data_IF_845062298538
#
_entry.id   IF_845062298538
#
_cell.length_a   1.000
_cell.length_b   1.000
_cell.length_c   1.000
_cell.angle_alpha   90.00
_cell.angle_beta   90.00
_cell.angle_gamma   90.00
#
_symmetry.space_group_name_H-M   'P 1'
#
loop_
_entity.id
_entity.type
_entity.pdbx_description
1 polymer ?
#
# COMPACT_ATOMS: atom_id res chain seq x y z
N UNK A 1 26.52 35.52 -30.12
CA UNK A 1 25.27 35.75 -29.86
C UNK A 1 24.48 34.80 -29.78
N UNK A 2 24.22 33.59 -29.16
CA UNK A 2 23.27 32.41 -29.07
C UNK A 2 22.44 32.47 -27.42
N UNK A 3 21.42 33.15 -27.52
CA UNK A 3 20.51 33.09 -26.11
C UNK A 3 20.28 32.03 -25.74
N UNK A 4 20.56 30.88 -25.22
CA UNK A 4 20.61 29.79 -24.41
C UNK A 4 19.03 30.01 -23.89
N UNK A 5 17.69 29.23 -24.38
CA UNK A 5 16.42 29.44 -23.63
C UNK A 5 17.03 28.21 -22.86
N UNK A 6 16.89 28.87 -21.61
CA UNK A 6 16.45 27.84 -20.22
C UNK A 6 14.95 27.82 -20.31
N UNK A 7 14.54 26.41 -20.56
CA UNK A 7 13.43 25.93 -20.44
C UNK A 7 13.18 25.48 -18.80
N UNK A 8 12.40 25.97 -17.77
CA UNK A 8 12.24 25.65 -16.88
C UNK A 8 11.36 24.62 -16.99
N UNK A 9 11.62 23.59 -16.58
CA UNK A 9 11.39 22.38 -16.64
C UNK A 9 9.78 22.60 -15.46
N UNK A 10 8.90 22.69 -15.46
CA UNK A 10 7.66 22.93 -14.29
C UNK A 10 8.08 22.14 -13.56
N UNK A 11 8.45 21.78 -12.45
CA UNK A 11 8.88 21.35 -11.61
C UNK A 11 7.31 20.53 -10.99
N UNK A 12 7.10 19.14 -11.67
CA UNK A 12 5.85 18.25 -11.56
C UNK A 12 5.61 18.24 -10.30
N UNK A 13 4.81 18.20 -9.11
CA UNK A 13 4.55 18.23 -7.82
C UNK A 13 4.70 16.47 -7.85
N UNK A 14 5.29 15.68 -7.04
CA UNK A 14 5.47 14.41 -7.35
C UNK A 14 4.23 13.88 -6.29
N UNK A 15 3.28 14.41 -5.48
CA UNK A 15 2.42 13.60 -4.96
C UNK A 15 1.34 14.15 -5.92
N UNK A 16 1.04 15.31 -6.52
CA UNK A 16 0.11 15.45 -7.74
C UNK A 16 0.00 14.78 -8.97
N UNK A 17 1.30 14.34 -9.20
CA UNK A 17 1.38 13.79 -10.23
C UNK A 17 1.09 12.05 -9.62
N UNK A 18 1.21 11.57 -8.57
CA UNK A 18 0.95 10.04 -8.15
C UNK A 18 -0.39 9.91 -7.70
N UNK A 19 -1.54 11.34 -7.42
CA UNK A 19 -2.62 11.13 -7.31
C UNK A 19 -3.25 11.09 -8.82
N UNK A 20 -3.08 11.94 -9.75
CA UNK A 20 -3.46 11.83 -10.65
C UNK A 20 -3.43 10.08 -11.61
N UNK A 21 -1.71 9.61 -11.27
CA UNK A 21 -1.78 8.52 -12.06
C UNK A 21 -3.18 7.22 -11.31
N UNK A 22 -2.93 7.40 -9.79
CA UNK A 22 -3.62 6.31 -9.09
C UNK A 22 -5.22 6.68 -9.70
N UNK A 23 -5.45 7.84 -9.87
CA UNK A 23 -7.29 8.20 -9.93
C UNK A 23 -7.15 7.46 -11.72
N UNK A 24 -6.28 7.29 -12.85
CA UNK A 24 -6.53 6.48 -13.76
C UNK A 24 -6.64 5.62 -13.86
N UNK A 25 -5.59 4.88 -12.86
CA UNK A 25 -5.75 3.32 -12.90
C UNK A 25 -6.79 2.29 -12.31
N UNK A 26 -7.60 3.48 -11.66
CA UNK A 26 -8.51 2.70 -10.65
C UNK A 26 -10.01 1.71 -11.60
N UNK A 27 -10.15 2.44 -12.89
CA UNK A 27 -11.17 1.54 -13.49
C UNK A 27 -10.49 0.12 -14.37
N UNK A 28 -9.18 0.80 -14.78
CA UNK A 28 -7.99 -0.92 -14.95
C UNK A 28 -8.15 -1.76 -13.80
N UNK A 29 -7.84 -1.50 -12.95
CA UNK A 29 -7.63 -2.29 -11.32
C UNK A 29 -9.11 -2.96 -11.24
N UNK A 30 -10.06 -2.16 -11.05
CA UNK A 30 -11.57 -2.79 -10.59
C UNK A 30 -11.60 -4.12 -11.71
N UNK A 31 -11.18 -3.48 -12.88
CA UNK A 31 -12.25 -4.57 -14.03
C UNK A 31 -10.72 -5.87 -14.30
N UNK A 32 -9.64 -5.69 -13.56
CA UNK A 32 -8.86 -6.81 -13.93
C UNK A 32 -8.95 -8.41 -13.25
N UNK A 33 -8.53 -9.22 -14.01
CA UNK A 33 -8.33 -10.35 -13.72
C UNK A 33 -7.60 -10.38 -12.25
N UNK A 34 -6.45 -9.88 -12.09
CA UNK A 34 -5.58 -9.92 -10.90
C UNK A 34 -6.33 -9.59 -9.58
N UNK A 35 -7.32 -8.48 -9.31
CA UNK A 35 -8.16 -8.26 -8.26
C UNK A 35 -9.60 -9.07 -8.11
N UNK A 36 -10.16 -9.51 -9.20
CA UNK A 36 -11.13 -10.64 -9.60
C UNK A 36 -12.06 -10.00 -8.61
N UNK A 37 -12.67 -8.88 -8.79
CA UNK A 37 -14.04 -8.00 -8.15
C UNK A 37 -15.10 -8.87 -8.03
N UNK A 38 -14.89 -9.68 -9.85
CA UNK A 38 -16.07 -10.29 -9.69
C UNK A 38 -16.52 -11.89 -8.82
N UNK A 39 -15.74 -12.51 -8.85
CA UNK A 39 -15.54 -13.75 -7.70
C UNK A 39 -14.62 -13.63 -6.74
N UNK A 40 -14.93 -12.13 -5.87
CA UNK A 40 -14.41 -12.03 -4.47
C UNK A 40 -16.00 -11.66 -4.28
N UNK A 41 -16.66 -10.97 -5.26
CA UNK A 41 -18.13 -10.64 -4.73
C UNK A 41 -18.94 -11.96 -4.52
N UNK A 42 -18.57 -12.75 -5.75
CA UNK A 42 -19.45 -14.04 -5.78
C UNK A 42 -19.41 -14.92 -4.68
N UNK A 43 -18.12 -15.04 -4.19
CA UNK A 43 -17.51 -16.15 -3.43
C UNK A 43 -17.99 -15.46 -2.10
N UNK A 44 -17.94 -14.40 -1.87
CA UNK A 44 -17.79 -13.96 -0.22
C UNK A 44 -16.65 -13.88 0.43
N UNK A 45 -15.33 -13.44 -1.00
CA UNK A 45 -14.18 -13.81 0.24
C UNK A 45 -13.96 -12.63 1.61
N UNK A 46 -13.58 -12.83 2.75
CA UNK A 46 -12.84 -12.02 3.63
C UNK A 46 -11.26 -11.65 3.59
N UNK A 47 -10.71 -11.22 4.46
CA UNK A 47 -9.43 -10.79 4.25
C UNK A 47 -8.31 -12.26 3.86
N UNK A 48 -7.27 -11.77 3.57
CA UNK A 48 -6.05 -12.67 3.19
C UNK A 48 -6.29 -13.69 4.31
N UNK A 49 -6.02 -15.03 3.87
CA UNK A 49 -5.89 -16.01 5.09
C UNK A 49 -4.49 -15.86 5.86
N UNK A 50 -3.48 -15.49 5.92
CA UNK A 50 -2.29 -15.21 6.23
C UNK A 50 -2.52 -14.00 7.30
N UNK A 51 -2.56 -12.80 6.54
CA UNK A 51 -3.16 -11.70 7.16
C UNK A 51 -3.80 -11.65 8.52
N UNK A 52 -5.11 -12.46 8.42
CA UNK A 52 -6.25 -12.89 9.04
C UNK A 52 -5.36 -13.95 10.56
N UNK A 53 -4.65 -15.02 9.71
CA UNK A 53 -3.42 -15.28 11.22
C UNK A 53 -2.95 -14.76 11.93
N UNK A 54 -2.16 -13.64 11.14
CA UNK A 54 -1.65 -12.52 11.95
C UNK A 54 -1.92 -12.07 13.12
N UNK A 55 -3.37 -11.05 12.25
CA UNK A 55 -4.19 -9.86 12.95
C UNK A 55 -5.11 -10.73 13.77
N UNK A 56 -5.60 -11.88 13.52
CA UNK A 56 -6.82 -12.53 14.20
C UNK A 56 -7.62 -11.82 14.33
N UNK A 57 -8.94 -11.86 15.45
CA UNK A 57 -9.91 -11.90 15.04
C UNK A 57 -10.62 -10.17 15.87
N UNK A 58 -11.05 -9.87 14.59
CA UNK A 58 -11.41 -8.14 14.60
C UNK A 58 -13.01 -8.09 14.61
N UNK A 59 -13.64 -9.22 15.21
CA UNK A 59 -15.25 -9.05 15.16
C UNK A 59 -15.39 -7.73 16.05
N UNK A 60 -15.99 -6.73 15.74
CA UNK A 60 -16.54 -5.69 16.51
C UNK A 60 -15.00 -4.53 16.82
N UNK A 61 -14.11 -4.91 16.38
CA UNK A 61 -13.17 -3.56 16.51
C UNK A 61 -12.76 -2.71 15.64
N UNK A 62 -12.93 -1.45 15.87
CA UNK A 62 -12.67 -0.21 14.59
C UNK A 62 -11.35 -0.09 14.13
N UNK A 63 -11.24 -0.73 12.58
CA UNK A 63 -10.08 -0.84 12.19
C UNK A 63 -10.00 0.47 10.78
N UNK A 64 -8.91 1.01 10.64
CA UNK A 64 -8.29 2.11 9.99
C UNK A 64 -7.64 1.59 9.01
N UNK A 65 -7.88 1.50 7.72
CA UNK A 65 -7.20 0.84 6.53
C UNK A 65 -6.33 2.40 5.52
N UNK A 66 -4.82 2.51 6.17
CA UNK A 66 -4.77 3.95 5.19
C UNK A 66 -3.74 3.11 3.89
N UNK A 67 -4.11 4.06 2.84
CA UNK A 67 -3.97 4.35 1.68
C UNK A 67 -4.56 2.74 0.78
N UNK A 68 -6.20 2.79 0.79
CA UNK A 68 -6.40 1.63 1.03
C UNK A 68 -7.08 1.26 -0.70
N UNK A 69 -6.61 1.87 -1.38
CA UNK A 69 -6.84 2.31 -2.95
C UNK A 69 -9.13 1.98 -3.00
N UNK A 70 -9.49 0.91 -3.89
CA UNK A 70 -10.51 1.26 -3.81
C UNK A 70 -10.96 -0.11 -3.00
N UNK A 71 -11.07 -0.24 -1.83
CA UNK A 71 -10.78 -1.01 -0.76
C UNK A 71 -11.60 -2.18 -0.58
N UNK A 72 -11.19 -2.90 -1.11
CA UNK A 72 -11.28 -4.59 -1.46
C UNK A 72 -10.50 -4.99 -0.64
N UNK A 73 -9.74 -5.04 0.10
CA UNK A 73 -9.25 -5.49 1.47
C UNK A 73 -9.33 -4.81 2.97
N UNK A 74 -9.50 -3.78 2.76
CA UNK A 74 -10.95 -2.90 3.67
C UNK A 74 -12.25 -3.70 3.84
N UNK A 75 -12.62 -4.09 2.85
CA UNK A 75 -14.21 -4.73 2.77
C UNK A 75 -14.18 -6.43 3.00
N UNK A 76 -12.97 -6.83 2.67
CA UNK A 76 -12.74 -7.87 3.19
C UNK A 76 -12.45 -7.91 5.09
N UNK A 77 -12.82 -7.26 5.62
CA UNK A 77 -12.25 -6.93 6.87
C UNK A 77 -13.41 -6.54 7.56
N UNK A 78 -14.11 -5.79 7.02
CA UNK A 78 -15.52 -5.44 7.15
C UNK A 78 -16.51 -7.11 7.29
N UNK A 79 -16.38 -7.48 6.68
CA UNK A 79 -16.59 -9.27 6.15
C UNK A 79 -16.27 -10.20 7.52
N UNK A 80 -14.92 -9.45 7.85
CA UNK A 80 -14.47 -10.79 9.08
C UNK A 80 -15.61 -9.80 10.15
N UNK A 81 -16.45 -9.13 10.23
CA UNK A 81 -17.07 -8.17 11.30
C UNK A 81 -16.03 -7.51 11.96
N UNK A 82 -15.30 -6.29 11.23
CA UNK A 82 -14.76 -4.97 11.32
C UNK A 82 -15.67 -4.12 11.02
N UNK A 83 -15.46 -2.86 12.14
CA UNK A 83 -16.10 -1.56 11.50
C UNK A 83 -14.73 -0.95 10.99
N UNK A 84 -14.97 -0.81 9.45
CA UNK A 84 -14.01 -0.49 9.17
C UNK A 84 -13.52 1.24 7.99
N UNK A 85 -12.54 1.94 8.51
CA UNK A 85 -12.61 3.21 7.80
C UNK A 85 -11.33 3.17 6.69
N UNK A 86 -11.52 3.54 5.58
CA UNK A 86 -10.57 3.31 4.52
C UNK A 86 -10.21 4.80 4.10
N UNK A 87 -9.14 5.50 3.86
CA UNK A 87 -8.53 6.54 3.60
C UNK A 87 -7.56 6.36 2.51
N UNK A 88 -7.61 7.24 1.33
CA UNK A 88 -6.40 7.20 0.42
C UNK A 88 -6.93 8.59 -0.53
N UNK A 89 -5.81 8.96 -1.08
CA UNK A 89 -5.94 10.14 -1.64
C UNK A 89 -6.28 10.55 -2.70
N UNK A 90 -6.75 9.21 -3.77
CA UNK A 90 -7.43 9.12 -4.81
C UNK A 90 -8.81 9.38 -4.99
N UNK A 91 -9.69 9.98 -5.20
CA UNK A 91 -11.14 10.36 -5.34
C UNK A 91 -12.02 9.32 -6.36
N UNK A 92 -11.45 8.96 -7.10
CA UNK A 92 -11.88 8.14 -8.00
C UNK A 92 -11.48 6.25 -7.06
N UNK A 93 -10.77 6.27 -6.17
CA UNK A 93 -10.82 4.93 -5.55
C UNK A 93 -12.07 4.78 -4.50
N UNK A 94 -12.06 6.24 -3.78
CA UNK A 94 -13.00 6.09 -2.84
C UNK A 94 -14.11 6.31 -3.23
N UNK A 95 -14.59 6.53 -4.39
CA UNK A 95 -15.50 6.19 -5.08
C UNK A 95 -16.18 5.07 -5.39
N UNK A 96 -15.41 4.15 -5.89
CA UNK A 96 -15.44 2.67 -6.01
C UNK A 96 -15.30 2.30 -5.19
N UNK A 97 -14.45 2.45 -4.14
CA UNK A 97 -14.87 1.59 -2.71
C UNK A 97 -15.85 1.43 -2.29
N UNK A 98 -16.33 2.83 -2.66
CA UNK A 98 -18.03 3.38 -1.28
C UNK A 98 -18.86 2.13 -2.81
N UNK A 99 -18.74 2.35 -4.04
CA UNK A 99 -19.65 1.49 -4.77
C UNK A 99 -19.48 -0.38 -4.27
N UNK A 100 -18.04 -0.61 -4.05
CA UNK A 100 -17.94 -1.71 -3.77
C UNK A 100 -18.39 -2.05 -2.57
N UNK A 101 -18.36 -1.28 -1.59
CA UNK A 101 -19.21 -1.34 -0.08
C UNK A 101 -20.54 -1.63 -0.15
N UNK A 102 -21.41 -1.33 -1.35
CA UNK A 102 -22.63 -1.42 -1.40
C UNK A 102 -23.02 -2.93 -2.06
N UNK A 103 -21.84 -2.96 -3.07
CA UNK A 103 -22.47 -4.39 -3.76
C UNK A 103 -22.06 -5.83 -3.14
N UNK A 104 -20.74 -5.44 -1.99
CA UNK A 104 -20.71 -6.19 -1.25
C UNK A 104 -21.42 -6.44 0.13
N UNK A 105 -22.60 -5.57 0.37
CA UNK A 105 -23.35 -5.76 1.35
C UNK A 105 -23.01 -5.49 2.82
N UNK A 106 -21.98 -4.46 2.49
CA UNK A 106 -21.18 -4.53 4.02
C UNK A 106 -21.26 -2.65 4.45
N UNK A 107 -21.69 -2.05 3.53
CA UNK A 107 -21.95 -0.61 3.45
C UNK A 107 -21.94 0.15 5.01
N UNK A 108 -23.18 -0.69 5.68
CA UNK A 108 -23.52 -0.73 7.22
C UNK A 108 -22.20 -0.35 7.79
N UNK A 109 -20.92 -0.84 7.72
CA UNK A 109 -19.68 -0.83 8.76
C UNK A 109 -18.73 -0.61 8.16
N UNK A 110 -18.68 0.39 7.05
CA UNK A 110 -17.18 1.11 5.67
C UNK A 110 -17.65 2.15 5.72
N UNK A 111 -16.50 3.06 6.28
CA UNK A 111 -16.80 4.41 5.73
C UNK A 111 -15.34 4.40 4.80
N UNK A 112 -15.35 5.47 3.97
CA UNK A 112 -14.06 5.97 3.09
C UNK A 112 -14.23 7.15 3.39
N UNK A 113 -12.62 7.61 3.16
CA UNK A 113 -12.09 9.22 3.35
C UNK A 113 -10.88 9.44 2.21
N UNK A 114 -11.46 10.40 1.54
CA UNK A 114 -10.68 11.27 0.50
C UNK A 114 -9.75 11.91 0.93
N UNK A 115 -8.68 11.51 1.32
CA UNK A 115 -7.47 12.76 2.09
C UNK A 115 -5.83 11.45 2.04
N UNK A 116 -4.74 12.71 1.91
CA UNK A 116 -3.55 12.27 1.81
C UNK A 116 -3.46 11.38 3.34
N UNK A 117 -2.55 10.93 3.57
CA UNK A 117 -2.05 10.09 5.04
C UNK A 117 -1.59 11.07 6.07
N UNK A 118 -0.94 11.97 5.68
CA UNK A 118 -0.34 13.10 6.59
C UNK A 118 -1.62 13.66 7.45
N UNK A 119 -3.16 13.72 6.95
CA UNK A 119 -4.21 14.91 7.34
C UNK A 119 -4.66 13.25 7.99
N UNK A 120 -4.37 11.98 8.19
CA UNK A 120 -5.52 11.04 8.64
C UNK A 120 -6.07 11.15 10.18
N UNK A 121 -5.21 11.94 11.16
CA UNK A 121 -5.29 11.95 12.63
C UNK A 121 -6.44 13.39 12.62
N UNK A 122 -6.39 14.28 11.94
CA UNK A 122 -6.79 15.41 11.93
C UNK A 122 -8.15 15.05 11.60
N UNK A 123 -8.77 14.61 10.19
CA UNK A 123 -9.86 14.11 9.91
C UNK A 123 -10.91 12.71 10.45
N UNK A 124 -10.37 12.06 10.84
CA UNK A 124 -10.61 10.70 11.63
C UNK A 124 -10.33 10.68 13.26
N UNK A 125 -9.74 11.57 13.72
CA UNK A 125 -9.77 12.12 15.10
C UNK A 125 -8.51 10.77 15.60
N UNK A 126 -8.01 11.63 16.71
CA UNK A 126 -7.18 10.69 17.80
C UNK A 126 -7.58 9.63 18.34
N UNK A 127 -6.69 8.78 18.71
CA UNK A 127 -7.14 7.64 19.71
C UNK A 127 -8.55 6.65 19.46
N UNK A 128 -8.61 6.81 17.83
CA UNK A 128 -9.90 6.01 17.65
C UNK A 128 -10.30 4.86 17.00
N UNK A 129 -8.84 3.73 16.80
CA UNK A 129 -8.59 2.76 16.23
C UNK A 129 -8.14 1.38 16.93
N UNK A 130 -8.95 0.61 17.05
CA UNK A 130 -8.36 -0.51 17.57
C UNK A 130 -7.17 -0.97 16.86
N UNK A 131 -7.27 -1.38 15.62
CA UNK A 131 -6.52 -1.53 14.81
C UNK A 131 -6.47 -0.27 13.41
N UNK A 132 -4.54 -0.03 13.24
CA UNK A 132 -4.63 0.56 11.73
C UNK A 132 -3.82 -0.32 10.79
N UNK A 133 -4.59 -1.09 9.63
CA UNK A 133 -3.96 -1.78 8.87
C UNK A 133 -3.27 -1.18 7.88
N UNK A 134 -2.43 -1.61 7.27
CA UNK A 134 -1.58 -1.34 6.39
C UNK A 134 -1.25 -2.26 5.41
N UNK A 135 -1.45 -2.49 3.83
CA UNK A 135 -0.96 -3.04 2.96
C UNK A 135 -0.64 -3.08 1.72
N UNK A 136 0.11 -3.93 1.20
CA UNK A 136 0.99 -3.94 -0.02
C UNK A 136 1.35 -3.03 -1.10
N UNK A 137 2.64 -2.39 -1.20
CA UNK A 137 3.44 -1.27 -1.84
C UNK A 137 2.78 -0.23 -1.13
N UNK A 138 2.49 0.81 0.09
CA UNK A 138 2.13 1.48 0.50
C UNK A 138 3.14 2.52 0.92
N UNK A 139 3.87 1.86 1.18
CA UNK A 139 5.47 2.88 2.35
C UNK A 139 5.80 3.66 0.74
N UNK A 140 5.87 2.70 0.01
CA UNK A 140 7.01 3.83 -1.66
C UNK A 140 6.39 4.88 -2.10
N UNK A 141 5.06 5.24 -1.70
CA UNK A 141 4.33 6.40 -2.16
C UNK A 141 4.34 7.60 -1.41
N UNK A 142 5.25 7.75 0.16
CA UNK A 142 5.30 8.37 0.89
C UNK A 142 6.89 8.81 1.00
N UNK A 143 7.12 10.27 0.62
CA UNK A 143 8.00 10.90 1.16
C UNK A 143 8.97 10.99 2.72
N UNK A 144 7.67 10.64 3.68
CA UNK A 144 8.13 10.03 5.05
C UNK A 144 7.12 9.37 5.91
N UNK A 145 8.29 8.16 6.11
CA UNK A 145 8.28 7.56 6.96
C UNK A 145 7.45 8.26 8.56
N UNK A 146 8.35 8.79 8.80
CA UNK A 146 7.97 9.52 10.20
C UNK A 146 6.72 10.17 10.30
N UNK A 147 6.60 10.94 9.32
CA UNK A 147 5.14 11.40 9.40
C UNK A 147 3.76 10.70 9.47
N UNK A 148 4.43 9.18 8.89
CA UNK A 148 2.82 8.50 8.79
C UNK A 148 3.14 7.70 9.90
N UNK A 149 4.26 6.94 10.63
CA UNK A 149 4.65 7.11 12.07
C UNK A 149 3.72 7.55 12.95
N UNK A 150 3.67 9.17 12.65
CA UNK A 150 2.93 9.64 13.70
C UNK A 150 1.60 9.90 13.70
N UNK A 151 1.05 9.76 12.23
CA UNK A 151 -0.06 9.89 11.96
C UNK A 151 -0.55 7.98 12.96
N UNK A 152 0.11 7.12 12.11
CA UNK A 152 -0.70 5.90 13.15
C UNK A 152 -0.35 5.92 14.58
N UNK A 153 0.39 6.52 15.14
CA UNK A 153 0.31 6.62 16.59
C UNK A 153 -0.78 7.04 17.00
N UNK A 154 -0.92 8.63 16.41
CA UNK A 154 -2.14 9.17 16.80
C UNK A 154 -3.62 8.27 16.42
N UNK A 155 -3.79 8.03 15.48
CA UNK A 155 -5.10 6.73 15.33
C UNK A 155 -5.26 6.07 16.43
N UNK A 156 -4.11 5.48 16.43
CA UNK A 156 -4.38 4.37 17.58
C UNK A 156 -4.87 4.44 19.28
N UNK A 157 -5.88 3.68 20.00
CA UNK A 157 -5.78 3.99 20.92
C UNK A 157 -4.76 2.90 21.91
N UNK A 158 -4.42 3.59 23.46
CA UNK A 158 -3.89 2.34 23.57
C UNK A 158 -4.20 1.45 23.95
N UNK A 159 -2.76 0.78 23.29
CA UNK A 159 -3.45 -1.24 23.63
C UNK A 159 -3.73 -1.30 22.31
N UNK A 160 -3.76 -0.11 21.28
CA UNK A 160 -4.09 -0.73 19.64
C UNK A 160 -3.03 -1.08 19.00
N UNK A 161 -2.89 -2.00 17.69
CA UNK A 161 -2.41 -2.43 16.72
C UNK A 161 -1.72 -2.48 15.28
N UNK A 162 -0.91 -1.24 15.16
CA UNK A 162 -0.56 -1.77 13.92
C UNK A 162 -0.29 -2.96 13.18
N UNK A 163 -0.97 -3.42 11.69
CA UNK A 163 -0.59 -4.19 11.02
C UNK A 163 0.21 -3.50 9.78
N UNK A 164 1.44 -3.83 9.56
CA UNK A 164 2.05 -3.55 8.24
C UNK A 164 2.60 -4.39 7.59
N UNK A 165 1.70 -4.60 6.24
CA UNK A 165 2.54 -5.54 5.12
C UNK A 165 3.08 -5.35 4.00
N UNK A 166 4.13 -5.41 3.68
CA UNK A 166 4.58 -4.39 2.63
C UNK A 166 5.83 -5.21 1.74
N UNK A 167 6.13 -4.38 0.52
CA UNK A 167 6.77 -5.30 -0.19
C UNK A 167 8.35 -4.60 0.35
N UNK A 168 9.59 -5.58 0.55
CA UNK A 168 10.66 -4.82 1.06
C UNK A 168 11.38 -4.53 0.45
N UNK A 169 12.05 -3.36 1.48
CA UNK A 169 12.94 -2.23 0.33
C UNK A 169 14.20 -2.80 0.03
N UNK A 170 15.05 -4.27 -0.10
CA UNK A 170 16.33 -4.40 -0.47
C UNK A 170 15.20 -5.08 -1.98
N UNK A 171 14.40 -5.63 -1.67
CA UNK A 171 13.71 -5.74 -3.51
C UNK A 171 13.20 -4.53 -4.03
N UNK A 172 12.45 -3.69 -3.76
CA UNK A 172 12.62 -2.46 -4.08
C UNK A 172 14.17 -1.70 -4.54
N UNK A 173 15.28 -2.38 -4.37
CA UNK A 173 16.35 -1.88 -4.36
C UNK A 173 16.89 -2.66 -5.83
N UNK A 174 16.53 -4.04 -6.28
CA UNK A 174 16.88 -4.06 -7.21
C UNK A 174 16.34 -3.77 -8.54
N UNK A 175 16.98 -3.96 -9.60
CA UNK A 175 16.83 -4.10 -10.91
C UNK A 175 15.58 -4.93 -11.75
N UNK A 176 14.87 -3.42 -12.66
CA UNK A 176 13.08 -4.23 -12.74
C UNK A 176 13.42 -5.74 -13.66
N UNK A 177 15.05 -5.80 -14.25
CA UNK A 177 15.01 -7.42 -15.25
C UNK A 177 15.86 -8.68 -14.72
N UNK A 178 16.69 -7.77 -13.13
CA UNK A 178 17.33 -9.15 -12.81
C UNK A 178 17.69 -8.95 -11.27
N UNK A 179 18.71 -9.62 -10.90
CA UNK A 179 18.64 -10.03 -9.29
C UNK A 179 20.15 -9.00 -9.17
N UNK A 180 19.96 -7.79 -9.86
CA UNK A 180 21.26 -7.24 -9.74
C UNK A 180 20.43 -5.78 -8.87
N UNK A 181 21.31 -4.95 -8.11
CA UNK A 181 21.05 -3.68 -6.98
C UNK A 181 21.56 -2.25 -7.92
N UNK A 182 20.25 -1.99 -8.76
CA UNK A 182 20.25 -0.97 -9.67
C UNK A 182 19.74 0.73 -8.88
N UNK A 183 19.08 0.08 -7.57
CA UNK A 183 18.40 1.38 -6.83
C UNK A 183 19.16 1.56 -5.66
N UNK A 184 19.20 2.77 -4.66
CA UNK A 184 19.84 2.61 -3.06
C UNK A 184 18.35 2.33 -2.66
N UNK A 185 18.96 1.46 -1.33
CA UNK A 185 17.94 0.98 -0.06
C UNK A 185 17.40 1.80 0.77
N UNK A 186 18.60 2.99 1.09
CA UNK A 186 18.37 3.89 2.06
C UNK A 186 17.42 4.97 1.55
N UNK A 187 16.58 5.82 2.02
CA UNK A 187 15.78 7.12 1.75
C UNK A 187 16.52 8.10 1.16
N UNK A 188 15.42 8.25 0.29
CA UNK A 188 16.73 10.10 -0.32
C UNK A 188 15.34 10.72 -0.08
N UNK A 189 15.95 12.51 -0.22
CA UNK A 189 15.27 13.38 -0.59
C UNK A 189 14.55 13.87 -1.90
N UNK A 190 15.39 13.20 -2.83
CA UNK A 190 14.62 13.22 -3.95
C UNK A 190 13.82 11.71 -4.00
N UNK A 191 12.66 11.69 -5.01
CA UNK A 191 12.35 10.89 -5.02
C UNK A 191 12.41 9.70 -6.44
N UNK A 192 12.60 8.69 -6.64
CA UNK A 192 12.66 7.78 -7.90
C UNK A 192 11.64 8.64 -8.60
N UNK A 193 12.07 8.60 -10.19
CA UNK A 193 10.96 8.87 -11.12
C UNK A 193 10.71 7.76 -11.82
N UNK A 194 9.49 7.39 -11.87
CA UNK A 194 9.45 6.18 -12.80
C UNK A 194 8.64 6.59 -14.05
N UNK A 195 8.70 6.04 -15.07
CA UNK A 195 7.93 7.03 -16.45
C UNK A 195 8.06 5.51 -16.95
N UNK A 196 7.86 4.56 -16.73
CA UNK A 196 7.20 3.17 -17.43
C UNK A 196 5.80 3.47 -17.26
N UNK A 197 4.99 3.14 -18.72
CA UNK A 197 3.77 3.19 -19.05
C UNK A 197 2.82 2.11 -18.97
N UNK A 198 1.94 1.59 -18.05
CA UNK A 198 1.38 0.22 -17.97
C UNK A 198 0.54 0.29 -16.00
N UNK A 199 0.03 -0.73 -16.06
CA UNK A 199 -0.41 -1.46 -14.39
C UNK A 199 0.28 -2.41 -13.87
N UNK A 200 0.46 -3.08 -12.86
CA UNK A 200 0.58 -4.60 -12.91
C UNK A 200 -0.28 -5.00 -12.68
N UNK A 201 -1.02 -4.40 -12.39
CA UNK A 201 -3.11 -5.02 -12.36
C UNK A 201 -2.98 -5.70 -14.08
N UNK A 202 -2.89 -4.79 -15.11
CA UNK A 202 -3.27 -5.23 -16.25
C UNK A 202 -2.05 -4.91 -17.18
N UNK A 203 -0.75 -5.31 -17.62
CA UNK A 203 -0.13 -4.95 -18.34
C UNK A 203 -0.42 -4.48 -19.53
N UNK A 204 -1.30 -4.92 -20.22
CA UNK A 204 -1.94 -4.68 -21.65
C UNK A 204 -2.82 -3.36 -21.80
N UNK A 205 -3.29 -2.64 -20.34
CA UNK A 205 -4.24 -1.81 -20.19
C UNK A 205 -3.20 -0.55 -20.78
N UNK A 206 -2.00 -0.30 -21.04
CA UNK A 206 -1.12 0.56 -21.58
C UNK A 206 -1.58 1.94 -22.55
N UNK A 207 -2.59 1.55 -22.89
CA UNK A 207 -3.09 2.45 -23.81
C UNK A 207 -4.42 3.23 -22.91
N UNK A 208 -4.95 3.30 -21.78
CA UNK A 208 -5.80 3.01 -21.00
C UNK A 208 -5.14 4.17 -19.94
N UNK A 209 -3.64 4.36 -19.62
CA UNK A 209 -3.27 4.62 -18.73
C UNK A 209 -2.72 6.15 -19.26
N UNK A 210 -2.15 7.25 -18.17
CA UNK A 210 -1.61 8.39 -18.73
C UNK A 210 0.31 8.29 -18.95
N UNK A 211 0.76 8.72 -19.47
CA UNK A 211 2.25 8.63 -19.74
C UNK A 211 2.67 9.65 -18.59
N UNK A 212 2.55 10.18 -18.09
CA UNK A 212 2.87 10.94 -16.72
C UNK A 212 3.48 9.71 -15.82
N UNK A 213 4.99 10.10 -15.40
CA UNK A 213 5.92 9.83 -14.53
C UNK A 213 5.21 9.41 -12.96
N UNK A 214 5.14 8.53 -12.24
CA UNK A 214 5.03 8.08 -10.88
C UNK A 214 6.06 8.74 -10.07
N UNK A 215 6.05 8.92 -9.12
CA UNK A 215 7.34 9.03 -8.26
C UNK A 215 7.53 8.06 -6.55
N UNK A 216 8.32 7.69 -6.07
CA UNK A 216 8.73 6.56 -5.27
C UNK A 216 9.62 6.77 -4.17
N UNK A 217 9.68 6.34 -2.80
CA UNK A 217 10.65 6.45 -2.45
C UNK A 217 11.15 5.04 -1.65
N UNK A 218 11.96 5.27 -1.25
CA UNK A 218 12.60 3.60 -0.76
C UNK A 218 12.78 3.96 0.74
N UNK A 219 11.86 2.44 1.91
CA UNK A 219 12.29 3.09 2.53
C UNK A 219 12.76 2.09 3.75
N UNK A 220 14.51 2.20 4.31
CA UNK A 220 14.56 1.21 4.68
C UNK A 220 13.65 0.38 6.35
N UNK A 221 14.36 -0.86 6.58
CA UNK A 221 13.64 -1.32 7.41
C UNK A 221 13.62 -1.28 9.02
N UNK A 222 14.88 -0.29 9.24
CA UNK A 222 15.45 0.49 10.41
C UNK A 222 14.67 1.72 10.47
N UNK A 223 14.50 2.36 9.18
CA UNK A 223 14.01 3.59 9.29
C UNK A 223 12.56 3.49 9.90
N UNK A 224 12.11 2.84 9.71
CA UNK A 224 10.34 2.44 9.49
C UNK A 224 10.20 1.88 10.80
N UNK A 225 10.73 1.11 11.67
CA UNK A 225 11.01 0.76 12.83
C UNK A 225 11.52 1.91 13.86
N UNK A 226 12.26 2.29 13.44
CA UNK A 226 12.91 3.52 14.39
C UNK A 226 11.84 4.55 14.49
N UNK A 227 11.45 4.71 13.12
CA UNK A 227 9.95 6.03 13.28
C UNK A 227 8.40 5.35 14.20
N UNK A 228 8.72 4.18 14.28
CA UNK A 228 7.25 3.67 14.99
C UNK A 228 7.49 3.87 16.16
N UNK A 229 8.99 3.53 17.19
CA UNK A 229 9.41 3.36 18.08
C UNK A 229 9.67 4.81 18.96
N UNK A 230 10.01 5.86 18.06
CA UNK A 230 9.84 7.23 18.29
C UNK A 230 8.50 7.65 18.75
N UNK A 231 7.42 7.64 18.15
CA UNK A 231 6.04 7.70 18.27
C UNK A 231 5.34 6.73 19.49
N UNK A 232 5.92 6.22 20.24
CA UNK A 232 5.73 5.35 21.02
C UNK A 232 4.45 4.11 21.35
N UNK A 233 5.33 3.78 20.05
CA UNK A 233 4.79 2.05 19.84
C UNK A 233 6.09 0.88 20.24
N UNK A 234 5.42 -0.30 20.30
CA UNK A 234 6.35 -1.29 20.80
C UNK A 234 5.99 -2.36 19.84
N UNK A 235 7.56 -2.93 18.90
CA UNK A 235 7.04 -3.71 18.00
C UNK A 235 6.88 -4.96 18.84
N UNK A 236 6.00 -5.83 18.39
CA UNK A 236 5.75 -6.98 18.65
C UNK A 236 6.44 -8.57 17.99
N UNK A 237 6.05 -7.94 16.63
CA UNK A 237 6.70 -8.82 15.88
C UNK A 237 7.36 -8.14 14.57
N UNK A 238 7.78 -8.76 13.74
CA UNK A 238 8.59 -8.61 12.18
C UNK A 238 9.40 -9.61 11.71
N UNK A 239 8.68 -9.70 10.58
CA UNK A 239 8.94 -10.88 9.51
C UNK A 239 9.72 -10.64 8.16
N UNK A 240 10.48 -11.16 7.90
CA UNK A 240 11.02 -10.77 6.58
C UNK A 240 10.78 -11.87 5.00
N UNK A 241 9.77 -11.89 4.48
CA UNK A 241 9.86 -12.97 3.50
C UNK A 241 10.12 -12.98 1.91
N UNK A 242 10.30 -14.43 1.89
CA UNK A 242 11.09 -14.55 0.53
C UNK A 242 10.11 -14.76 -0.99
N UNK A 243 8.74 -14.85 -0.11
CA UNK A 243 7.93 -14.62 -0.82
C UNK A 243 7.12 -12.76 -1.48
N UNK A 244 6.35 -12.56 -2.31
CA UNK A 244 5.88 -11.14 -2.31
C UNK A 244 3.99 -11.74 -3.17
N UNK A 245 2.99 -10.96 -2.56
CA UNK A 245 1.76 -11.42 -3.40
C UNK A 245 1.56 -10.88 -4.81
N UNK A 246 2.48 -10.57 -5.64
CA UNK A 246 2.43 -10.45 -6.71
C UNK A 246 3.72 -10.38 -7.78
N UNK A 247 3.72 -10.64 -9.06
CA UNK A 247 4.45 -10.41 -10.30
C UNK A 247 5.21 -9.54 -10.71
N UNK A 248 5.85 -9.22 -9.39
CA UNK A 248 6.39 -6.97 -9.66
C UNK A 248 7.20 -7.40 -10.51
N UNK A 249 8.07 -8.53 -10.64
CA UNK A 249 9.21 -8.75 -11.42
C UNK A 249 8.86 -10.07 -12.57
N UNK A 250 9.66 -9.85 -13.77
CA UNK A 250 9.40 -11.00 -14.73
C UNK A 250 9.59 -12.38 -14.24
N UNK A 251 10.93 -12.34 -13.42
CA UNK A 251 11.51 -13.42 -13.06
C UNK A 251 11.05 -13.79 -12.17
N UNK A 252 10.07 -13.49 -11.57
CA UNK A 252 9.36 -14.59 -10.30
C UNK A 252 8.67 -15.73 -10.90
N UNK A 253 8.79 -16.41 -10.06
CA UNK A 253 7.63 -17.42 -10.05
C UNK A 253 6.58 -17.54 -9.57
N UNK A 254 5.29 -18.31 -9.97
CA UNK A 254 4.13 -18.33 -9.19
C UNK A 254 4.21 -19.87 -8.19
N UNK A 255 4.18 -19.70 -6.81
CA UNK A 255 4.07 -21.09 -6.24
C UNK A 255 2.98 -21.68 -5.88
N UNK A 256 2.01 -20.41 -5.64
CA UNK A 256 0.49 -20.93 -4.45
C UNK A 256 -0.29 -19.42 -4.95
N UNK A 257 -1.33 -19.37 -4.78
CA UNK A 257 -2.40 -18.26 -4.51
C UNK A 257 -2.03 -17.15 -3.89
N UNK A 258 -1.57 -16.17 -4.50
CA UNK A 258 -0.65 -14.90 -4.56
C UNK A 258 0.41 -14.93 -3.92
N UNK A 259 1.13 -16.08 -4.41
CA UNK A 259 2.39 -16.21 -3.97
C UNK A 259 3.55 -16.05 -5.15
N UNK A 260 4.46 -15.48 -5.27
CA UNK A 260 5.35 -15.11 -6.02
C UNK A 260 6.94 -15.56 -5.34
N UNK A 261 8.06 -16.39 -5.98
CA UNK A 261 9.34 -16.44 -5.22
C UNK A 261 10.37 -16.32 -5.99
N UNK A 262 11.55 -15.72 -5.74
CA UNK A 262 12.85 -16.15 -7.04
C UNK A 262 12.68 -17.42 -7.16
N UNK A 263 13.18 -17.75 -8.50
CA UNK A 263 13.27 -19.29 -9.03
C UNK A 263 14.35 -20.43 -8.49
N UNK A 264 14.76 -21.46 -8.46
CA UNK A 264 15.44 -22.30 -7.91
C UNK A 264 16.71 -21.97 -8.72
N UNK A 265 17.65 -21.97 -7.37
CA UNK A 265 19.14 -21.85 -8.83
C UNK A 265 20.10 -20.21 -8.21
N UNK A 266 18.86 -19.71 -7.51
CA UNK A 266 19.15 -18.06 -7.10
C UNK A 266 19.37 -18.11 -5.45
N UNK A 267 20.03 -17.17 -5.41
CA UNK A 267 19.98 -16.58 -4.01
C UNK A 267 19.16 -15.95 -3.32
N UNK A 268 18.11 -16.45 -2.15
CA UNK A 268 17.06 -15.74 -1.73
C UNK A 268 17.50 -14.97 -1.34
N UNK A 269 16.70 -13.64 -1.20
CA UNK A 269 16.51 -12.47 -0.53
C UNK A 269 15.26 -12.38 -0.16
N UNK A 270 14.62 -11.46 0.89
CA UNK A 270 13.42 -11.22 1.29
C UNK A 270 12.66 -10.04 0.32
N UNK A 271 11.43 -10.31 -0.08
CA UNK A 271 10.94 -9.81 -0.88
C UNK A 271 9.94 -8.97 -0.23
N UNK A 272 9.11 -9.72 0.47
CA UNK A 272 8.04 -8.85 1.46
C UNK A 272 8.04 -8.62 3.07
N UNK A 273 7.47 -8.18 4.24
CA UNK A 273 8.02 -8.12 5.15
C UNK A 273 6.72 -7.84 5.83
N UNK A 274 6.01 -8.27 6.87
CA UNK A 274 5.11 -8.11 7.99
C UNK A 274 5.34 -7.55 9.35
N UNK A 275 5.03 -6.41 9.65
CA UNK A 275 5.36 -5.83 10.99
C UNK A 275 4.20 -5.60 11.92
N UNK A 276 4.05 -6.13 13.10
CA UNK A 276 3.23 -5.84 14.33
C UNK A 276 3.67 -4.89 15.28
N UNK A 277 3.14 -3.80 15.50
CA UNK A 277 3.41 -3.10 16.82
C UNK A 277 2.35 -2.71 17.73
N UNK A 278 2.17 -2.52 18.96
CA UNK A 278 1.48 -2.33 19.63
C UNK A 278 1.36 -0.42 20.51
N UNK A 279 0.48 0.03 20.35
CA UNK A 279 0.43 1.71 21.01
C UNK A 279 0.56 1.17 22.58
N UNK A 280 1.69 1.94 23.13
CA UNK A 280 1.52 1.81 24.54
C UNK A 280 1.45 2.57 25.36
#
# INVERSE_FOLDING_TARGET
MAVGGTGSQERVDPLVANRHWWNSTVPVHVASDFYDVAGWLAEGRGPRAREAAVLGDVGGLDLVHLQCHFGKDTLGWARAGARVCGLDFSDAAIAAAQDLARRAGVADRAEFVCAPVVDAVALLGAARFDVVYVSLGALWWLPSVTERAAQVGGLLRPGGRLFLHDVHPLSLALDDDDLTIAYTYFAQATPYRDSRVGSYADPAAIEALPGDPTFGWNHGIAETVTALLDVGMRLDRLDEHDWTSSARYPWLVETGEEEFVIPEGHHRIPLSFTLLATRV
#
